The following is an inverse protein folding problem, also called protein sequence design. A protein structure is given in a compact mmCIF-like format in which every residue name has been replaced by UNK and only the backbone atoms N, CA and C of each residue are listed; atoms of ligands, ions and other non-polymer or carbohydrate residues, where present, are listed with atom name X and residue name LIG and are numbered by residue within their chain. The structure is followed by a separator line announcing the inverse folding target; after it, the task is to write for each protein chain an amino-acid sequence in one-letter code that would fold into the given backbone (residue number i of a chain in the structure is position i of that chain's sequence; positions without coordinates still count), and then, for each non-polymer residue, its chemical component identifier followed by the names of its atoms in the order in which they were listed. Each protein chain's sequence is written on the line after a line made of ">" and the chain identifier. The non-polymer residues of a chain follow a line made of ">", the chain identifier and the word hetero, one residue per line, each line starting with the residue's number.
data_IF_438726100242
#
_entry.id   IF_438726100242
#
_cell.length_a   1.000
_cell.length_b   1.000
_cell.length_c   1.000
_cell.angle_alpha   90.00
_cell.angle_beta   90.00
_cell.angle_gamma   90.00
#
_symmetry.space_group_name_H-M   'P 1'
#
loop_
_entity.id
_entity.type
_entity.pdbx_description
1 polymer ?
#
# COMPACT_ATOMS: atom_id res chain seq x y z
N UNK A 1 2.57 -4.39 -15.30
CA UNK A 1 2.66 -2.95 -15.23
C UNK A 1 3.22 -2.80 -13.93
N UNK A 2 4.02 -1.90 -13.89
CA UNK A 2 4.86 -1.34 -13.27
C UNK A 2 3.93 -0.68 -12.00
N UNK A 3 4.06 -0.96 -10.92
CA UNK A 3 3.66 -0.20 -9.68
C UNK A 3 3.43 1.54 -9.84
N UNK A 4 4.37 2.62 -10.17
CA UNK A 4 4.12 3.77 -10.47
C UNK A 4 2.48 4.08 -11.44
N UNK A 5 2.61 2.86 -12.54
CA UNK A 5 1.82 2.87 -13.71
C UNK A 5 0.30 2.32 -13.05
N UNK A 6 0.46 1.43 -11.95
CA UNK A 6 -0.93 1.13 -11.36
C UNK A 6 -1.57 1.97 -10.46
N UNK A 7 -0.53 2.99 -9.79
CA UNK A 7 -1.06 3.66 -8.82
C UNK A 7 -1.99 4.68 -9.48
N UNK A 8 -0.84 5.44 -10.54
CA UNK A 8 -1.41 6.64 -11.31
C UNK A 8 -3.29 6.23 -11.89
N UNK A 9 -3.13 4.74 -12.64
CA UNK A 9 -4.14 4.60 -12.64
C UNK A 9 -5.42 4.51 -11.77
N UNK A 10 -5.20 3.75 -10.86
CA UNK A 10 -5.97 3.33 -9.87
C UNK A 10 -6.93 5.11 -9.19
N UNK A 11 -5.26 6.05 -8.97
CA UNK A 11 -5.39 7.47 -8.74
C UNK A 11 -6.29 8.18 -9.73
N UNK A 12 -6.25 8.14 -10.92
CA UNK A 12 -7.41 8.40 -12.11
C UNK A 12 -8.91 8.21 -12.46
N UNK A 13 -8.62 7.02 -11.49
CA UNK A 13 -9.82 6.59 -11.53
C UNK A 13 -10.62 6.54 -10.08
N UNK A 14 -10.13 7.35 -9.15
CA UNK A 14 -10.66 7.62 -8.07
C UNK A 14 -11.16 6.23 -7.13
N UNK A 15 -9.67 5.56 -7.57
CA UNK A 15 -10.34 4.13 -6.64
C UNK A 15 -9.34 4.29 -5.20
N UNK A 16 -9.96 3.54 -3.78
CA UNK A 16 -9.32 3.90 -3.05
C UNK A 16 -7.77 3.35 -3.15
N UNK A 17 -6.64 3.58 -2.88
CA UNK A 17 -5.74 2.43 -3.05
C UNK A 17 -4.68 2.28 -1.90
N UNK A 18 -4.08 1.14 -1.79
CA UNK A 18 -3.22 0.81 -0.62
C UNK A 18 -1.73 0.48 -1.19
N UNK A 19 -0.86 1.14 -0.96
CA UNK A 19 0.92 1.25 -1.51
C UNK A 19 1.59 1.08 -0.34
N UNK A 20 2.12 -0.43 -0.65
CA UNK A 20 2.63 -1.47 0.26
C UNK A 20 3.58 -1.42 -0.45
N UNK A 21 5.38 -0.96 0.54
CA UNK A 21 6.67 -0.79 0.39
C UNK A 21 7.34 -1.89 1.01
N UNK A 22 7.85 -2.51 0.62
CA UNK A 22 9.08 -3.77 1.27
C UNK A 22 9.75 -4.04 0.50
N UNK A 23 10.60 -4.99 1.55
CA UNK A 23 11.63 -5.51 0.49
C UNK A 23 11.61 -7.04 0.73
N UNK A 24 12.36 -8.33 0.30
CA UNK A 24 11.90 -9.42 0.50
C UNK A 24 12.83 -10.35 1.92
N UNK A 25 13.95 -9.32 1.65
CA UNK A 25 15.29 -9.58 3.13
C UNK A 25 14.51 -8.59 4.40
N UNK A 26 13.43 -8.54 4.64
CA UNK A 26 13.13 -7.51 6.01
C UNK A 26 12.11 -7.81 6.49
N UNK A 27 12.36 -8.55 7.56
CA UNK A 27 11.68 -9.51 8.43
C UNK A 27 10.74 -8.75 9.03
N UNK A 28 10.50 -6.86 9.32
CA UNK A 28 9.34 -6.46 9.68
C UNK A 28 8.56 -6.92 8.54
N UNK A 29 8.95 -6.73 7.46
CA UNK A 29 8.25 -6.31 5.91
C UNK A 29 7.63 -7.72 6.05
N UNK A 30 8.33 -8.77 5.86
CA UNK A 30 7.35 -10.33 6.02
C UNK A 30 6.23 -10.23 7.30
N UNK A 31 6.45 -9.96 8.12
CA UNK A 31 5.28 -9.77 8.67
C UNK A 31 4.28 -9.09 8.44
N UNK A 32 4.61 -7.36 7.97
CA UNK A 32 3.48 -6.68 7.56
C UNK A 32 2.99 -7.71 6.16
N UNK A 33 3.48 -8.42 4.93
CA UNK A 33 3.38 -9.00 4.19
C UNK A 33 1.92 -10.20 4.41
N UNK A 34 2.11 -10.57 5.83
CA UNK A 34 1.55 -11.91 5.95
C UNK A 34 0.05 -11.16 6.45
N UNK A 35 0.25 -9.79 7.43
CA UNK A 35 -0.71 -9.38 7.52
C UNK A 35 -1.77 -8.75 6.59
N UNK A 36 -1.19 -8.39 5.37
CA UNK A 36 -1.64 -7.96 3.96
C UNK A 36 -2.65 -8.95 3.31
N UNK A 37 -1.79 -10.23 3.64
CA UNK A 37 -2.53 -11.30 2.98
C UNK A 37 -3.41 -11.76 3.50
N UNK A 38 -3.72 -11.93 4.48
CA UNK A 38 -4.80 -11.96 5.61
C UNK A 38 -5.53 -11.19 5.25
N UNK A 39 -5.89 -9.85 4.92
CA UNK A 39 -6.93 -8.59 5.61
C UNK A 39 -7.24 -8.72 3.77
N UNK A 40 -6.06 -8.01 2.94
CA UNK A 40 -6.79 -7.69 1.80
C UNK A 40 -7.81 -8.13 1.01
N UNK A 41 -7.87 -9.33 1.10
CA UNK A 41 -9.07 -10.32 0.04
C UNK A 41 -10.32 -9.80 0.54
N UNK A 42 -9.89 -9.44 1.70
CA UNK A 42 -11.83 -8.66 1.95
C UNK A 42 -12.04 -7.40 1.48
N UNK A 43 -11.07 -6.77 0.74
CA UNK A 43 -11.70 -5.60 0.53
C UNK A 43 -10.96 -5.64 -1.31
N UNK A 44 -10.70 -6.63 -2.00
CA UNK A 44 -10.12 -6.52 -3.26
C UNK A 44 -10.62 -5.97 -4.28
N UNK A 45 -12.03 -5.87 -4.28
CA UNK A 45 -13.09 -5.41 -4.98
C UNK A 45 -12.82 -3.62 -5.20
N UNK A 46 -13.15 -3.13 -3.81
CA UNK A 46 -13.46 -2.02 -3.05
C UNK A 46 -11.50 -1.57 -3.25
N UNK A 47 -10.70 -1.86 -2.89
CA UNK A 47 -9.55 -1.11 -2.71
C UNK A 47 -8.53 -1.98 -3.22
N UNK A 48 -7.63 -0.77 -4.44
CA UNK A 48 -6.65 -1.32 -4.97
C UNK A 48 -5.58 -1.50 -4.00
N UNK A 49 -4.36 -2.48 -4.35
CA UNK A 49 -3.32 -3.13 -4.07
C UNK A 49 -2.26 -3.20 -4.68
N UNK A 50 -1.22 -1.65 -4.36
CA UNK A 50 0.18 -1.90 -4.95
C UNK A 50 1.48 -2.35 -4.15
N UNK A 51 1.75 -3.31 -4.97
CA UNK A 51 2.82 -3.99 -4.03
C UNK A 51 3.74 -3.35 -4.43
N UNK A 52 4.85 -2.86 -3.98
CA UNK A 52 6.58 -2.48 -4.08
C UNK A 52 7.15 -2.74 -3.73
N UNK A 53 8.18 -3.47 -4.18
CA UNK A 53 9.56 -4.34 -3.46
C UNK A 53 10.60 -3.30 -4.35
N UNK A 54 10.62 -2.18 -2.71
CA UNK A 54 12.19 -1.33 -3.22
C UNK A 54 13.13 -1.67 -3.40
N UNK A 55 13.57 -2.73 -3.34
CA UNK A 55 14.85 -3.68 -4.08
C UNK A 55 15.08 -3.53 -5.17
N UNK A 56 13.76 -3.10 -6.35
CA UNK A 56 13.65 -3.33 -7.74
C UNK A 56 14.12 -2.04 -8.23
N UNK A 57 14.91 -1.79 -8.81
CA UNK A 57 15.50 -0.30 -9.47
C UNK A 57 14.31 0.23 -10.17
N UNK A 58 13.53 -0.49 -10.72
CA UNK A 58 12.14 0.29 -11.31
C UNK A 58 11.47 1.10 -10.57
N UNK A 59 11.18 0.29 -9.40
CA UNK A 59 10.73 1.58 -8.91
C UNK A 59 11.27 2.47 -7.76
N UNK A 60 12.29 3.14 -7.71
CA UNK A 60 12.93 4.00 -7.65
C UNK A 60 12.89 5.45 -7.72
N UNK A 61 12.23 5.61 -8.66
CA UNK A 61 11.56 7.54 -9.02
C UNK A 61 9.92 6.76 -8.00
N UNK A 62 9.28 5.85 -7.81
CA UNK A 62 8.14 6.06 -7.03
C UNK A 62 8.66 6.20 -5.91
N UNK A 63 9.80 5.67 -5.37
CA UNK A 63 10.04 5.47 -3.61
C UNK A 63 10.31 7.28 -3.59
N UNK A 64 11.09 7.67 -4.44
CA UNK A 64 11.68 9.19 -4.40
C UNK A 64 10.08 10.30 -3.99
N UNK A 65 9.35 9.80 -5.39
CA UNK A 65 8.10 10.51 -5.47
C UNK A 65 6.97 10.60 -4.22
N UNK A 66 6.99 9.43 -3.45
CA UNK A 66 6.28 9.08 -2.08
C UNK A 66 7.28 9.29 -1.34
N UNK A 67 8.56 9.57 -1.35
CA UNK A 67 9.18 10.26 0.17
C UNK A 67 9.08 9.01 0.88
N UNK A 68 9.59 7.73 0.09
CA UNK A 68 9.73 6.41 1.30
C UNK A 68 11.21 6.52 2.05
N UNK A 69 10.83 6.08 3.00
CA UNK A 69 12.45 6.76 4.22
C UNK A 69 12.31 5.54 4.76
N UNK A 70 11.74 4.67 5.31
CA UNK A 70 11.70 3.18 5.53
C UNK A 70 10.61 2.16 5.60
N UNK A 71 10.80 1.51 5.64
CA UNK A 71 9.93 -0.24 5.35
C UNK A 71 9.87 -1.31 6.39
N UNK A 72 8.70 -2.22 6.91
CA UNK A 72 8.08 -1.40 5.96
C UNK A 72 6.98 -0.43 5.84
N UNK A 73 6.09 0.31 4.53
CA UNK A 73 5.45 1.37 5.08
C UNK A 73 4.14 1.29 3.71
N UNK A 74 3.37 1.32 4.81
CA UNK A 74 1.58 1.55 3.85
C UNK A 74 1.66 3.05 3.98
N UNK A 75 1.20 3.38 2.29
CA UNK A 75 0.70 4.79 1.70
C UNK A 75 -1.14 4.29 1.18
N UNK A 76 -1.95 4.86 2.04
CA UNK A 76 -3.45 5.10 1.63
C UNK A 76 -3.84 6.45 0.78
N UNK A 77 -3.93 6.20 -0.30
CA UNK A 77 -5.22 7.40 -0.97
C UNK A 77 -6.57 6.85 -0.99
N UNK A 78 -7.60 7.57 -0.08
CA UNK A 78 -9.06 8.08 -0.69
C UNK A 78 -9.43 8.54 -2.02
N UNK A 79 -10.56 8.07 -1.66
CA UNK A 79 -11.15 8.56 -3.54
C UNK A 79 -10.99 9.65 -3.98
N UNK A 80 -10.58 10.86 -3.18
CA UNK A 80 -10.42 12.06 -3.22
C UNK A 80 -8.85 12.46 -3.75
N UNK A 81 -8.32 11.54 -3.48
CA UNK A 81 -6.53 11.99 -3.31
C UNK A 81 -5.56 12.26 -1.85
N UNK A 82 -6.82 11.92 -0.81
CA UNK A 82 -5.60 12.43 0.65
C UNK A 82 -5.18 11.65 0.66
N UNK A 83 -3.64 12.06 1.14
CA UNK A 83 -2.59 10.72 1.35
C UNK A 83 -2.63 10.50 2.74
N UNK A 84 -2.26 9.65 3.29
CA UNK A 84 -1.79 9.11 4.90
C UNK A 84 -0.85 8.38 4.37
N UNK A 85 0.03 7.90 5.25
CA UNK A 85 1.57 6.87 5.78
C UNK A 85 1.32 6.25 6.78
N UNK A 86 1.65 5.30 6.99
CA UNK A 86 1.92 4.84 8.06
C UNK A 86 3.37 3.87 8.06
N UNK A 87 4.00 3.99 8.98
CA UNK A 87 5.01 2.99 9.11
C UNK A 87 5.12 1.44 10.12
N UNK A 88 6.43 0.76 9.50
CA UNK A 88 5.75 -0.69 10.63
C UNK A 88 5.13 -1.50 10.42
N UNK A 89 5.11 -1.92 11.39
CA UNK A 89 3.87 -3.63 11.30
C UNK A 89 2.71 -3.41 12.21
N UNK A 90 1.20 -2.90 11.06
CA UNK A 90 -0.17 -2.94 11.69
C UNK A 90 -0.67 -4.50 12.30
N UNK A 91 -1.05 -4.05 13.44
CA UNK A 91 -2.18 -5.89 13.88
C UNK A 91 -3.10 -6.45 12.61
N UNK A 92 -3.60 -6.98 12.36
CA UNK A 92 -4.64 -6.79 11.20
C UNK A 92 -5.78 -6.61 11.26
N UNK A 93 -6.34 -6.22 12.68
CA UNK A 93 -7.67 -5.67 13.14
C UNK A 93 -7.44 -4.03 12.36
N UNK A 94 -6.20 -3.54 13.12
CA UNK A 94 -5.91 -2.22 12.70
C UNK A 94 -5.69 -2.11 11.18
N UNK A 95 -5.19 -2.81 10.62
CA UNK A 95 -5.20 -2.64 8.86
C UNK A 95 -6.35 -2.75 8.19
N UNK A 96 -7.22 -3.84 9.00
CA UNK A 96 -9.38 -3.98 8.39
C UNK A 96 -9.75 -2.90 8.40
N UNK A 97 -9.68 -1.98 10.04
CA UNK A 97 -10.30 -0.91 10.47
C UNK A 97 -10.18 0.41 8.63
N UNK A 98 -8.90 0.37 8.37
CA UNK A 98 -8.25 1.45 7.83
C UNK A 98 -8.62 1.11 6.51
N UNK A 99 -8.79 -0.12 6.15
CA UNK A 99 -9.26 -0.87 4.73
C UNK A 99 -11.27 -0.50 4.99
N UNK A 100 -11.66 -1.09 5.94
CA UNK A 100 -13.59 -0.71 5.91
C UNK A 100 -13.58 1.46 5.54
N UNK A 101 -12.65 2.07 6.26
CA UNK A 101 -12.86 3.36 6.13
C UNK A 101 -12.93 3.55 4.54
N UNK A 102 -11.40 3.34 4.26
CA UNK A 102 -11.35 3.53 2.59
C UNK A 102 -12.30 3.04 2.03
N UNK A 103 -13.34 1.69 1.48
CA UNK A 103 -13.99 0.96 1.29
C UNK A 103 -15.18 1.67 1.53
N UNK A 104 -15.34 2.52 2.70
CA UNK A 104 -16.91 2.75 2.35
C UNK A 104 -17.27 4.15 1.93
N UNK A 105 -15.89 4.90 1.85
CA UNK A 105 -16.39 6.20 1.22
C UNK A 105 -17.10 6.39 -0.14
#
# INVERSE_FOLDING_TARGET
>A
VLPEAQLQRALADSKPVVVFFHSLTCDPCMQMMDVVDQVYPEFADAVELVDVNVSDTRNHDLLRAEDIRMIPSLVVYDRVGQRQITYGVMAPGDLRQRMQILAGQ
#
